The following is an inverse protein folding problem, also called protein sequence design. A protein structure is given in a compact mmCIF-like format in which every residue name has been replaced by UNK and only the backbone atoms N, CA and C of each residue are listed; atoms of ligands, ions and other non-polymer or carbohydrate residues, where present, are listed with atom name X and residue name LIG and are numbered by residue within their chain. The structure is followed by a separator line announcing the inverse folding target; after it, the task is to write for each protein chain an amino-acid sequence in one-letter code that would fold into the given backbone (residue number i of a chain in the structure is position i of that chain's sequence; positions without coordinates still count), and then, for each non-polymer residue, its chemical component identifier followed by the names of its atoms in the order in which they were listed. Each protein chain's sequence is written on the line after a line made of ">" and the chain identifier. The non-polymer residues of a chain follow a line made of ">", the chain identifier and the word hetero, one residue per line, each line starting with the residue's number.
data_IF_586577697257
#
_entry.id   IF_586577697257
#
_cell.length_a   1.000
_cell.length_b   1.000
_cell.length_c   1.000
_cell.angle_alpha   90.00
_cell.angle_beta   90.00
_cell.angle_gamma   90.00
#
_symmetry.space_group_name_H-M   'P 1'
#
loop_
_entity.id
_entity.type
_entity.pdbx_description
1 polymer ?
#
# COMPACT_ATOMS: atom_id res chain seq x y z
N UNK A 1 9.06 7.76 31.22
CA UNK A 1 8.70 8.92 31.84
C UNK A 1 9.08 8.94 33.54
N UNK A 2 9.63 10.01 33.59
CA UNK A 2 10.14 10.16 34.61
C UNK A 2 9.36 9.54 36.08
N UNK A 3 9.67 9.56 37.02
CA UNK A 3 8.95 8.96 38.49
C UNK A 3 8.68 10.32 39.02
N UNK A 4 8.84 11.37 38.28
CA UNK A 4 8.57 12.77 38.73
C UNK A 4 7.05 13.08 38.33
N UNK A 5 7.32 12.36 36.45
CA UNK A 5 5.81 13.15 36.05
C UNK A 5 4.94 12.04 36.50
N UNK A 6 5.59 10.46 36.62
CA UNK A 6 4.43 9.96 36.97
C UNK A 6 3.47 10.29 38.42
N UNK A 7 3.97 10.73 39.31
CA UNK A 7 3.62 11.79 40.78
C UNK A 7 2.73 12.63 40.45
N UNK A 8 3.38 13.26 39.72
CA UNK A 8 2.55 14.87 39.39
C UNK A 8 1.55 14.96 38.83
N UNK A 9 1.32 13.63 37.61
CA UNK A 9 0.18 13.06 36.75
C UNK A 9 -0.66 12.67 37.77
N UNK A 10 -0.76 11.35 38.75
CA UNK A 10 -1.52 10.84 39.49
C UNK A 10 -2.57 12.03 40.36
N UNK A 11 -1.46 13.21 40.82
CA UNK A 11 -1.52 14.33 41.95
C UNK A 11 -2.85 15.24 41.50
N UNK A 12 -2.37 15.63 40.00
CA UNK A 12 -3.24 16.51 39.06
C UNK A 12 -4.78 15.78 38.68
N UNK A 13 -4.68 14.04 38.59
CA UNK A 13 -5.62 13.21 38.21
C UNK A 13 -6.49 13.58 39.43
N UNK A 14 -6.04 13.64 41.14
CA UNK A 14 -6.76 13.44 42.03
C UNK A 14 -6.43 14.34 43.00
N UNK A 15 -6.46 15.47 42.89
CA UNK A 15 -6.13 16.46 43.99
C UNK A 15 -6.78 16.05 44.81
N UNK A 16 -5.62 16.83 46.08
CA UNK A 16 -5.56 16.22 47.58
C UNK A 16 -5.77 15.29 47.37
N UNK A 17 -4.75 14.53 46.88
CA UNK A 17 -4.89 13.00 47.27
C UNK A 17 -4.04 12.92 48.66
N UNK A 18 -3.93 11.86 49.21
CA UNK A 18 -3.10 11.38 50.69
C UNK A 18 -2.04 10.45 50.59
N UNK A 19 -1.22 10.40 51.21
CA UNK A 19 0.12 9.57 51.03
C UNK A 19 -0.06 8.16 50.52
N UNK A 20 -1.23 7.67 51.15
CA UNK A 20 -0.91 6.17 51.21
C UNK A 20 -2.07 5.69 49.91
N UNK A 21 -3.48 6.56 49.39
CA UNK A 21 -3.63 6.20 47.92
C UNK A 21 -2.60 6.70 47.10
N UNK A 22 -1.70 7.72 47.04
CA UNK A 22 -0.97 8.01 45.99
C UNK A 22 0.12 6.84 46.33
N UNK A 23 0.62 6.18 47.34
CA UNK A 23 1.94 5.29 47.43
C UNK A 23 1.12 4.00 46.95
N UNK A 24 -0.22 3.64 46.95
CA UNK A 24 -0.61 2.24 46.45
C UNK A 24 -1.05 2.76 44.72
N UNK A 25 -1.12 4.00 44.28
CA UNK A 25 -1.15 4.01 42.53
C UNK A 25 0.12 4.15 42.29
N UNK A 26 1.43 4.54 43.00
CA UNK A 26 2.73 4.39 42.62
C UNK A 26 3.40 3.15 42.68
N UNK A 27 3.21 2.76 43.78
CA UNK A 27 3.75 1.01 44.15
C UNK A 27 3.85 0.14 43.29
N UNK A 28 2.86 0.14 41.78
CA UNK A 28 3.22 -1.07 40.84
C UNK A 28 4.37 -0.46 40.31
N UNK A 29 4.97 0.10 39.84
CA UNK A 29 6.35 0.46 39.09
C UNK A 29 7.12 -0.05 40.16
N UNK A 30 7.39 -0.66 41.29
CA UNK A 30 8.39 -0.72 42.14
C UNK A 30 8.31 -2.70 42.32
N UNK A 31 9.65 -3.12 42.21
CA UNK A 31 9.55 -5.01 42.53
C UNK A 31 9.29 -5.26 44.40
N UNK A 32 9.74 -3.62 45.19
CA UNK A 32 8.95 -4.45 46.09
C UNK A 32 9.13 -2.58 46.83
N UNK A 33 7.82 -2.93 47.92
CA UNK A 33 6.75 -1.70 48.55
C UNK A 33 8.43 -0.61 49.36
N UNK A 34 8.90 -1.82 50.10
CA UNK A 34 9.78 -0.53 50.91
C UNK A 34 10.29 0.68 49.58
N UNK A 35 11.38 0.18 48.69
CA UNK A 35 11.63 0.90 47.80
C UNK A 35 10.75 1.78 47.20
N UNK A 36 9.68 1.76 46.50
CA UNK A 36 8.01 2.28 46.42
C UNK A 36 8.05 3.08 47.56
N UNK A 37 7.93 3.23 48.93
CA UNK A 37 8.02 3.86 49.65
C UNK A 37 8.62 4.67 50.00
N UNK A 38 10.24 4.59 49.75
CA UNK A 38 11.76 5.33 49.81
C UNK A 38 11.20 6.24 48.75
N UNK A 39 11.29 5.52 47.21
CA UNK A 39 11.25 6.51 46.33
C UNK A 39 9.77 7.91 46.29
N UNK A 40 8.85 7.29 46.63
CA UNK A 40 7.84 8.11 47.03
C UNK A 40 8.13 9.17 47.98
N UNK A 41 8.54 9.19 49.03
CA UNK A 41 8.98 10.09 50.11
C UNK A 41 10.25 10.71 49.07
N UNK A 42 11.11 10.24 49.14
CA UNK A 42 12.12 11.28 48.28
C UNK A 42 11.45 12.24 47.60
N UNK A 43 11.07 11.72 46.29
CA UNK A 43 10.76 12.36 45.12
C UNK A 43 9.20 13.10 45.60
N UNK A 44 8.29 12.96 46.19
CA UNK A 44 7.40 14.18 47.47
C UNK A 44 8.21 15.29 47.38
N UNK A 45 9.27 15.14 48.68
CA UNK A 45 10.12 16.08 49.46
C UNK A 45 10.75 17.00 48.47
N UNK A 46 11.65 16.55 47.23
CA UNK A 46 12.02 17.09 46.16
C UNK A 46 11.07 17.99 45.19
N UNK A 47 9.83 17.26 44.95
CA UNK A 47 8.85 18.15 44.07
C UNK A 47 8.17 19.14 45.35
N UNK A 48 8.08 19.15 46.47
CA UNK A 48 7.60 19.97 47.25
C UNK A 48 8.72 21.12 47.35
N UNK A 49 9.83 20.88 47.47
CA UNK A 49 11.29 21.90 47.34
C UNK A 49 11.08 22.37 45.45
N UNK A 50 11.28 22.06 44.89
CA UNK A 50 11.24 22.56 43.94
C UNK A 50 9.58 23.25 43.47
N UNK A 51 8.69 23.69 43.82
CA UNK A 51 7.84 24.18 44.42
C UNK A 51 6.22 23.72 43.50
N UNK A 52 6.46 22.62 42.82
CA UNK A 52 5.66 21.68 42.34
C UNK A 52 4.63 21.27 43.01
N UNK A 53 4.29 20.69 44.22
CA UNK A 53 3.64 19.88 44.79
C UNK A 53 3.84 21.04 46.03
N UNK A 54 2.28 21.23 46.90
CA UNK A 54 2.50 21.48 48.17
C UNK A 54 1.53 20.51 49.03
N UNK A 55 2.16 20.67 50.15
CA UNK A 55 1.39 19.62 51.47
C UNK A 55 0.35 19.92 52.58
N UNK A 56 -0.88 20.57 52.21
CA UNK A 56 -1.78 20.47 53.44
C UNK A 56 -2.13 19.48 54.13
N UNK A 57 -2.22 19.25 55.31
CA UNK A 57 -2.45 18.43 56.63
C UNK A 57 -1.49 17.33 55.92
N UNK A 58 -2.24 16.30 55.50
CA UNK A 58 -1.89 14.65 55.03
C UNK A 58 -2.22 14.73 53.51
N UNK A 59 -2.18 15.87 52.36
CA UNK A 59 -2.83 15.52 51.39
C UNK A 59 -1.81 16.98 50.47
N UNK A 60 -1.52 15.92 49.68
CA UNK A 60 -0.66 16.55 48.04
C UNK A 60 -1.72 17.48 46.51
N UNK A 61 -1.35 18.83 47.27
CA UNK A 61 -1.69 19.25 45.71
C UNK A 61 -1.00 19.83 45.26
N UNK A 62 -1.08 20.20 43.67
CA UNK A 62 -0.35 20.84 42.57
C UNK A 62 -0.30 21.98 43.05
N UNK A 63 0.85 22.69 42.73
CA UNK A 63 1.11 24.41 42.53
C UNK A 63 1.35 24.73 40.51
N UNK A 64 1.02 25.70 40.73
CA UNK A 64 1.11 25.69 38.97
C UNK A 64 1.98 26.03 38.33
N UNK A 65 3.44 26.41 39.25
CA UNK A 65 4.84 25.92 38.53
C UNK A 65 4.40 24.29 37.98
N UNK A 66 4.26 23.31 39.48
CA UNK A 66 3.80 21.97 39.51
C UNK A 66 3.03 21.32 37.64
N UNK A 67 1.80 22.47 37.53
CA UNK A 67 0.74 22.37 36.58
C UNK A 67 1.58 22.59 35.35
N UNK A 68 2.27 23.96 35.03
CA UNK A 68 3.33 24.11 34.04
C UNK A 68 4.65 23.63 33.74
N UNK A 69 5.09 22.60 34.57
CA UNK A 69 5.76 21.40 34.18
C UNK A 69 5.23 20.33 33.63
N UNK A 70 4.16 19.81 33.99
CA UNK A 70 3.32 18.52 33.57
C UNK A 70 2.79 19.36 32.33
N UNK A 71 2.17 20.10 31.97
CA UNK A 71 1.80 20.95 30.88
C UNK A 71 3.51 21.35 29.76
N UNK A 72 4.26 21.45 30.06
CA UNK A 72 5.91 21.49 29.32
C UNK A 72 5.84 20.26 28.47
N UNK A 73 5.87 18.77 29.53
CA UNK A 73 6.46 17.53 29.43
C UNK A 73 5.15 17.01 28.49
N UNK A 74 3.57 17.29 28.90
CA UNK A 74 2.51 16.86 28.69
C UNK A 74 1.73 18.00 26.95
N UNK A 75 2.92 18.75 26.50
CA UNK A 75 2.85 19.30 25.70
C UNK A 75 1.94 18.32 24.28
N UNK A 76 0.75 18.94 24.12
CA UNK A 76 0.19 17.38 24.17
C UNK A 76 1.17 16.49 22.62
N UNK A 77 1.71 15.34 23.12
CA UNK A 77 2.13 14.59 22.13
C UNK A 77 1.69 14.78 20.54
N UNK A 78 0.51 14.74 20.39
CA UNK A 78 -0.14 14.76 19.34
C UNK A 78 0.46 16.48 18.93
N UNK A 79 0.39 17.48 19.48
CA UNK A 79 0.43 18.89 18.56
C UNK A 79 2.62 18.80 18.05
N UNK A 80 2.75 17.80 19.04
CA UNK A 80 4.53 17.65 18.76
C UNK A 80 4.50 17.07 17.58
N UNK A 81 4.02 16.14 17.38
CA UNK A 81 3.98 15.00 16.10
C UNK A 81 3.28 15.82 14.93
N UNK A 82 2.26 16.57 15.42
CA UNK A 82 1.84 17.72 14.16
C UNK A 82 3.24 18.66 13.63
N UNK A 83 3.64 19.02 14.79
CA UNK A 83 4.80 19.96 14.12
C UNK A 83 5.92 19.80 13.62
N UNK A 84 6.10 18.21 14.57
CA UNK A 84 7.37 17.33 13.40
C UNK A 84 6.73 17.11 12.06
N UNK A 85 5.78 16.66 11.85
CA UNK A 85 5.22 16.22 10.56
C UNK A 85 5.65 17.78 9.32
N UNK A 86 4.67 18.91 10.06
CA UNK A 86 4.85 19.89 9.03
C UNK A 86 6.07 21.05 8.94
N UNK A 87 7.07 20.29 9.79
CA UNK A 87 8.20 21.05 9.55
C UNK A 87 9.76 19.95 8.83
N UNK A 88 8.86 19.05 8.39
CA UNK A 88 9.70 18.49 7.20
C UNK A 88 9.86 19.32 6.29
N UNK A 89 10.80 18.94 5.17
CA UNK A 89 10.90 19.27 3.72
C UNK A 89 10.19 19.27 2.98
N UNK A 90 9.56 18.13 3.07
CA UNK A 90 8.12 17.46 1.96
C UNK A 90 7.18 17.03 2.56
N UNK A 91 6.47 17.95 3.75
CA UNK A 91 5.29 17.91 4.11
C UNK A 91 3.83 17.02 3.31
N UNK A 92 4.05 17.28 2.40
CA UNK A 92 3.28 16.69 1.06
C UNK A 92 3.28 15.45 1.14
N UNK A 93 4.08 15.20 1.24
CA UNK A 93 4.42 13.46 0.94
C UNK A 93 3.91 12.51 2.38
N UNK A 94 3.76 13.19 3.65
CA UNK A 94 2.79 12.56 4.74
C UNK A 94 1.79 12.68 4.53
N UNK A 95 0.87 13.43 3.62
CA UNK A 95 -0.05 13.90 4.31
C UNK A 95 -1.37 13.23 4.69
N UNK A 96 -1.01 11.82 4.80
CA UNK A 96 -1.85 10.80 5.30
C UNK A 96 -2.02 11.14 6.74
N UNK A 97 -0.81 11.25 7.83
CA UNK A 97 -0.42 11.26 8.91
C UNK A 97 -0.76 12.51 9.30
N UNK A 98 -1.03 13.47 8.79
CA UNK A 98 -0.79 15.63 9.01
C UNK A 98 -2.18 15.17 9.23
N UNK A 99 -3.03 14.59 8.09
CA UNK A 99 -4.69 14.33 8.16
C UNK A 99 -5.13 13.71 9.47
N UNK A 100 -4.44 12.45 9.61
CA UNK A 100 -5.52 11.74 10.76
C UNK A 100 -4.57 12.33 12.14
N UNK A 101 -3.76 12.85 12.39
CA UNK A 101 -3.47 13.88 13.67
C UNK A 101 -4.30 15.22 13.84
N UNK A 102 -4.42 15.72 12.51
CA UNK A 102 -5.14 17.07 13.10
C UNK A 102 -6.89 16.89 12.96
N UNK A 103 -7.54 15.71 12.22
CA UNK A 103 -8.94 14.99 12.79
C UNK A 103 -8.83 14.46 13.71
N UNK A 104 -7.93 14.06 14.75
CA UNK A 104 -7.56 13.30 16.20
C UNK A 104 -7.61 15.05 17.08
N UNK A 105 -7.13 15.70 16.57
CA UNK A 105 -6.84 17.31 17.19
C UNK A 105 -7.93 18.20 17.34
N UNK A 106 -8.53 17.95 16.03
CA UNK A 106 -9.97 18.78 15.94
C UNK A 106 -11.00 17.74 16.86
N UNK A 107 -11.53 16.40 16.74
CA UNK A 107 -12.16 15.65 17.73
C UNK A 107 -11.82 15.92 19.23
N UNK A 108 -10.38 15.44 19.35
CA UNK A 108 -10.01 15.90 21.01
C UNK A 108 -10.42 17.32 21.64
N UNK A 109 -10.23 18.28 20.70
CA UNK A 109 -9.78 19.61 21.17
C UNK A 109 -11.41 20.17 21.79
N UNK A 110 -12.66 19.58 21.00
CA UNK A 110 -13.46 19.63 21.24
C UNK A 110 -14.11 19.36 22.52
N UNK A 111 -13.38 18.25 23.23
CA UNK A 111 -13.57 17.71 24.64
C UNK A 111 -13.05 17.88 25.37
N UNK A 112 -11.28 18.70 25.10
CA UNK A 112 -10.81 18.75 26.05
C UNK A 112 -9.96 19.94 25.89
N UNK A 113 -10.59 21.10 26.86
CA UNK A 113 -10.53 22.62 26.96
C UNK A 113 -8.74 22.96 27.09
N UNK A 114 -8.00 22.13 27.88
CA UNK A 114 -6.45 22.10 28.05
C UNK A 114 -5.66 21.94 26.69
N UNK A 115 -6.30 21.01 26.36
CA UNK A 115 -5.65 20.48 24.57
C UNK A 115 -5.66 21.76 23.47
N UNK A 116 -6.98 22.14 23.43
CA UNK A 116 -7.35 23.42 23.04
C UNK A 116 -6.61 24.55 22.94
N UNK A 117 -6.32 24.82 24.11
CA UNK A 117 -5.84 25.80 24.75
C UNK A 117 -4.18 25.76 24.51
N UNK A 118 -3.75 24.87 24.62
CA UNK A 118 -2.06 24.50 24.50
C UNK A 118 -1.97 24.24 22.78
N UNK A 119 -2.95 23.99 22.24
CA UNK A 119 -2.52 24.17 20.39
C UNK A 119 -2.81 25.58 20.07
N UNK A 120 -3.83 26.44 20.17
CA UNK A 120 -4.05 27.83 20.01
C UNK A 120 -2.53 28.49 20.36
N UNK A 121 -1.99 28.17 21.54
CA UNK A 121 -1.14 28.62 22.10
C UNK A 121 0.39 28.62 21.66
N UNK A 122 0.30 27.24 20.64
CA UNK A 122 1.39 26.98 20.05
C UNK A 122 2.31 27.58 18.89
N UNK A 123 2.88 28.30 19.14
CA UNK A 123 3.81 29.38 18.01
C UNK A 123 4.38 28.74 17.21
N UNK A 124 4.48 26.92 16.85
CA UNK A 124 5.48 26.59 15.68
C UNK A 124 4.19 25.97 15.03
N UNK A 125 2.81 25.77 15.90
CA UNK A 125 1.51 25.33 15.22
C UNK A 125 0.76 26.39 14.57
N UNK A 126 0.74 26.75 13.00
CA UNK A 126 -0.37 27.52 12.66
C UNK A 126 -1.15 26.99 11.36
N UNK A 127 -1.82 27.60 11.12
CA UNK A 127 -2.77 27.70 9.86
C UNK A 127 -2.01 27.67 8.78
N UNK A 128 -1.27 28.79 8.49
CA UNK A 128 -0.14 29.32 7.43
C UNK A 128 0.61 27.88 7.15
N UNK A 129 1.26 27.38 8.20
CA UNK A 129 2.00 26.25 7.92
C UNK A 129 1.00 25.23 7.00
N UNK A 130 -0.25 24.89 6.97
CA UNK A 130 -1.06 23.47 6.80
C UNK A 130 -1.73 24.30 5.65
N UNK A 131 -1.86 25.74 5.07
CA UNK A 131 -2.20 26.66 3.71
C UNK A 131 -0.80 26.23 2.74
N UNK A 132 0.00 26.55 3.04
CA UNK A 132 1.09 26.03 2.78
C UNK A 132 1.47 24.38 2.19
N UNK A 133 1.57 23.43 2.92
CA UNK A 133 1.06 22.11 2.43
C UNK A 133 0.18 21.91 1.42
N UNK A 134 -0.97 22.67 1.63
CA UNK A 134 -2.10 22.52 0.71
C UNK A 134 -1.21 23.17 -0.32
N UNK A 135 -0.94 23.81 -0.78
CA UNK A 135 -0.78 24.37 -1.92
C UNK A 135 0.47 23.93 -2.70
N UNK A 136 1.13 22.96 -1.96
CA UNK A 136 1.91 22.28 -1.98
C UNK A 136 1.44 21.07 -2.88
N UNK A 137 0.57 20.33 -2.05
CA UNK A 137 -0.22 19.20 -2.71
C UNK A 137 -1.24 19.38 -3.60
N UNK A 138 -1.69 20.79 -4.22
CA UNK A 138 -2.14 21.39 -5.42
C UNK A 138 -1.55 21.23 -6.43
N UNK A 139 -0.05 21.42 -6.26
CA UNK A 139 0.78 21.61 -7.45
C UNK A 139 1.26 20.08 -7.87
N UNK A 140 1.26 19.64 -6.88
CA UNK A 140 1.82 17.85 -7.04
C UNK A 140 0.55 17.20 -7.64
N UNK A 141 -0.95 17.52 -7.77
CA UNK A 141 -1.71 16.76 -8.21
C UNK A 141 -1.80 17.74 -9.48
N UNK A 142 -2.11 18.55 -10.14
CA UNK A 142 -1.15 19.35 -11.42
C UNK A 142 -0.71 18.90 -12.42
N UNK A 143 0.72 19.07 -11.39
CA UNK A 143 1.56 17.61 -12.02
C UNK A 143 1.37 16.28 -12.46
N UNK A 144 0.95 15.81 -11.59
CA UNK A 144 -0.02 14.32 -11.94
C UNK A 144 -0.64 14.23 -12.98
N UNK A 145 -1.83 15.08 -12.85
CA UNK A 145 -2.79 15.08 -14.01
C UNK A 145 -2.29 15.25 -15.03
N UNK A 146 -1.24 16.08 -15.38
CA UNK A 146 -0.36 16.35 -16.16
C UNK A 146 0.61 15.38 -17.20
N UNK A 147 1.19 14.73 -16.24
CA UNK A 147 1.63 13.76 -16.81
C UNK A 147 0.93 12.32 -16.92
N UNK A 148 -0.41 12.02 -16.37
CA UNK A 148 -1.21 11.19 -16.59
C UNK A 148 -1.93 11.49 -17.60
N UNK A 149 -1.76 12.46 -18.80
CA UNK A 149 -2.55 13.46 -20.07
C UNK A 149 -1.35 12.59 -20.79
N UNK A 150 -0.16 13.04 -20.58
CA UNK A 150 1.05 12.93 -21.68
C UNK A 150 0.92 11.19 -21.49
N UNK A 151 1.38 10.70 -20.89
CA UNK A 151 1.35 9.59 -20.96
C UNK A 151 0.43 8.96 -21.56
N UNK A 152 -1.46 8.74 -21.24
CA UNK A 152 -2.25 8.73 -22.36
C UNK A 152 -1.88 9.32 -23.37
N UNK A 153 -1.52 10.55 -23.87
CA UNK A 153 -1.64 10.72 -25.41
C UNK A 153 -0.11 9.41 -26.07
N UNK A 154 0.69 9.07 -25.05
CA UNK A 154 2.13 8.49 -25.53
C UNK A 154 1.57 7.01 -25.93
N UNK A 155 0.82 6.23 -25.15
CA UNK A 155 0.17 4.92 -25.23
C UNK A 155 -1.16 5.73 -26.31
N UNK A 156 -1.93 6.10 -26.58
CA UNK A 156 -2.72 6.25 -27.80
C UNK A 156 -1.50 6.28 -29.00
N UNK A 157 -0.31 7.33 -28.98
CA UNK A 157 0.64 7.27 -30.16
C UNK A 157 1.03 5.81 -30.30
N UNK A 158 1.46 4.91 -29.39
CA UNK A 158 2.05 3.58 -29.45
C UNK A 158 1.17 2.92 -30.00
N UNK A 159 -0.31 2.80 -29.40
CA UNK A 159 -1.64 1.74 -30.31
C UNK A 159 -1.52 2.60 -32.32
N UNK A 160 -1.54 4.22 -32.33
CA UNK A 160 -1.86 4.36 -33.74
C UNK A 160 -0.46 3.75 -34.74
N UNK A 161 0.54 3.64 -34.29
CA UNK A 161 1.75 3.00 -34.73
C UNK A 161 1.59 1.46 -34.61
N UNK A 162 0.80 0.88 -33.92
CA UNK A 162 0.63 -0.61 -33.92
C UNK A 162 1.88 -1.15 -33.40
N UNK A 163 2.09 -0.69 -32.46
CA UNK A 163 3.11 -1.33 -31.50
C UNK A 163 3.09 -3.01 -30.58
N UNK A 164 3.28 -3.51 -30.32
CA UNK A 164 3.06 -4.93 -29.92
C UNK A 164 2.07 -4.96 -28.40
N UNK A 165 1.34 -5.64 -28.51
CA UNK A 165 0.27 -5.42 -27.13
C UNK A 165 -0.13 -7.20 -27.22
N UNK A 166 -0.77 -7.64 -26.03
CA UNK A 166 -1.03 -8.82 -25.54
C UNK A 166 -2.47 -8.99 -24.95
N UNK A 167 -3.23 -9.82 -24.97
CA UNK A 167 -4.66 -10.09 -24.42
C UNK A 167 -4.87 -11.40 -24.33
N UNK A 168 -5.17 -11.39 -22.98
CA UNK A 168 -6.04 -12.91 -22.72
C UNK A 168 -7.70 -13.18 -22.91
N UNK A 169 -8.21 -14.48 -23.69
CA UNK A 169 -9.86 -14.85 -23.46
C UNK A 169 -9.59 -16.19 -22.56
N UNK A 170 -10.44 -16.79 -22.44
CA UNK A 170 -10.74 -18.26 -21.96
C UNK A 170 -10.37 -18.68 -23.08
N UNK A 171 -9.69 -20.18 -22.99
CA UNK A 171 -9.52 -21.19 -24.01
C UNK A 171 -10.78 -22.13 -24.52
N UNK A 172 -11.72 -21.46 -24.86
CA UNK A 172 -13.14 -21.89 -25.60
C UNK A 172 -13.59 -22.00 -26.96
N UNK A 173 -14.23 -22.89 -27.08
CA UNK A 173 -14.32 -22.70 -28.46
C UNK A 173 -14.30 -21.47 -29.55
N UNK A 174 -14.79 -20.44 -29.61
CA UNK A 174 -14.89 -19.40 -29.88
C UNK A 174 -13.38 -18.57 -29.73
N UNK A 175 -12.52 -18.71 -29.05
CA UNK A 175 -11.23 -18.40 -29.05
C UNK A 175 -10.35 -19.34 -29.64
N UNK A 176 -10.98 -20.31 -29.76
CA UNK A 176 -10.10 -21.16 -30.53
C UNK A 176 -10.33 -21.06 -32.48
N UNK A 177 -11.44 -20.52 -32.61
CA UNK A 177 -12.02 -20.28 -34.25
C UNK A 177 -11.31 -19.15 -34.09
N UNK A 178 -11.33 -18.06 -33.26
CA UNK A 178 -10.53 -16.98 -34.00
C UNK A 178 -9.34 -16.40 -34.04
N UNK A 179 -8.30 -17.48 -32.95
CA UNK A 179 -6.85 -17.97 -33.27
C UNK A 179 -6.78 -18.43 -34.78
N UNK A 180 -7.84 -19.65 -34.91
CA UNK A 180 -7.90 -20.42 -36.30
C UNK A 180 -8.02 -18.82 -37.13
N UNK A 181 -8.59 -18.26 -37.49
CA UNK A 181 -8.98 -17.36 -38.38
C UNK A 181 -7.47 -16.00 -38.13
N UNK A 182 -7.15 -15.52 -37.41
CA UNK A 182 -6.14 -14.66 -37.30
C UNK A 182 -4.83 -15.65 -37.53
N UNK A 183 -4.13 -16.32 -37.31
CA UNK A 183 -3.16 -17.13 -37.58
C UNK A 183 -3.22 -17.66 -39.31
N UNK A 184 -4.79 -17.87 -39.77
CA UNK A 184 -4.62 -17.59 -41.25
C UNK A 184 -4.80 -16.93 -42.35
N UNK A 185 -4.83 -15.57 -41.58
CA UNK A 185 -4.48 -14.57 -42.25
C UNK A 185 -3.15 -13.93 -42.02
N UNK A 186 -1.81 -14.61 -41.84
CA UNK A 186 -1.00 -14.27 -41.71
C UNK A 186 0.04 -14.87 -42.64
N UNK A 187 1.28 -14.61 -42.69
CA UNK A 187 1.96 -15.12 -44.23
C UNK A 187 3.32 -16.12 -44.19
N UNK A 188 3.23 -16.12 -43.27
CA UNK A 188 3.50 -17.84 -42.96
C UNK A 188 3.34 -18.77 -43.43
N UNK A 189 4.36 -20.36 -43.81
CA UNK A 189 3.60 -21.38 -44.75
C UNK A 189 3.24 -22.29 -42.91
N UNK A 190 4.00 -21.83 -42.16
CA UNK A 190 4.20 -22.98 -40.91
C UNK A 190 4.00 -22.10 -39.76
N UNK A 191 3.89 -23.02 -38.60
CA UNK A 191 3.66 -22.06 -37.73
C UNK A 191 4.82 -22.90 -36.83
N UNK A 192 5.63 -22.50 -35.56
CA UNK A 192 6.62 -23.44 -34.58
C UNK A 192 6.08 -23.29 -33.65
N UNK A 193 5.68 -24.41 -33.05
CA UNK A 193 5.39 -24.94 -31.72
C UNK A 193 6.60 -25.19 -30.36
N UNK A 194 6.33 -24.49 -29.38
CA UNK A 194 7.11 -24.53 -28.54
C UNK A 194 6.63 -25.01 -26.78
N UNK A 195 7.33 -25.96 -26.03
CA UNK A 195 6.45 -26.70 -24.58
C UNK A 195 7.73 -27.07 -23.90
N UNK A 196 8.10 -26.42 -22.97
CA UNK A 196 8.92 -27.10 -21.72
C UNK A 196 8.49 -28.51 -21.27
N UNK A 197 7.37 -28.70 -21.80
CA UNK A 197 6.68 -30.38 -21.38
C UNK A 197 6.81 -30.70 -22.54
N UNK A 198 8.12 -31.83 -22.63
CA UNK A 198 8.28 -32.92 -23.54
C UNK A 198 7.02 -33.43 -23.87
N UNK A 199 6.54 -34.18 -22.76
CA UNK A 199 5.79 -35.13 -22.66
C UNK A 199 4.03 -34.17 -23.48
N UNK A 200 3.72 -33.22 -23.41
CA UNK A 200 3.03 -32.49 -23.54
C UNK A 200 3.06 -32.42 -25.24
N UNK A 201 4.25 -32.21 -25.54
CA UNK A 201 5.12 -31.80 -26.78
C UNK A 201 4.58 -33.20 -28.14
N UNK A 202 5.08 -33.63 -27.11
CA UNK A 202 4.87 -35.29 -28.29
C UNK A 202 3.93 -35.97 -27.74
N UNK A 203 2.90 -35.54 -27.11
CA UNK A 203 1.49 -35.89 -27.08
C UNK A 203 0.46 -35.36 -28.61
N UNK A 204 0.65 -34.33 -28.75
CA UNK A 204 0.54 -33.05 -29.45
C UNK A 204 1.19 -33.16 -30.89
N UNK A 205 2.78 -33.59 -31.03
CA UNK A 205 2.89 -33.84 -32.16
C UNK A 205 2.83 -35.14 -32.70
N UNK A 206 2.53 -35.72 -32.27
CA UNK A 206 1.79 -37.62 -32.47
C UNK A 206 0.54 -37.59 -33.22
N UNK A 207 -0.23 -36.83 -32.57
CA UNK A 207 -1.38 -36.41 -33.32
C UNK A 207 -1.39 -35.88 -34.98
N UNK A 208 -0.20 -35.28 -34.88
CA UNK A 208 0.25 -34.24 -36.11
C UNK A 208 1.23 -35.12 -37.08
N UNK A 209 1.64 -36.04 -36.77
CA UNK A 209 2.63 -36.65 -37.86
C UNK A 209 4.29 -35.81 -37.76
N UNK A 210 3.46 -34.87 -36.70
CA UNK A 210 4.89 -34.06 -36.58
C UNK A 210 6.50 -34.69 -35.99
N UNK A 211 7.55 -34.17 -36.38
CA UNK A 211 8.63 -34.69 -35.41
C UNK A 211 9.03 -33.35 -34.90
N UNK A 212 9.60 -34.12 -33.27
CA UNK A 212 9.89 -32.84 -32.37
C UNK A 212 11.42 -32.75 -32.59
N UNK A 213 11.94 -31.62 -32.32
CA UNK A 213 13.10 -31.29 -32.44
C UNK A 213 13.62 -30.54 -31.10
N UNK A 214 14.55 -30.73 -29.92
CA UNK A 214 14.60 -29.53 -28.74
C UNK A 214 13.67 -28.65 -28.56
N UNK A 215 12.75 -29.38 -27.83
CA UNK A 215 11.32 -28.82 -27.56
C UNK A 215 10.56 -28.22 -28.14
N UNK A 216 10.93 -28.42 -29.57
CA UNK A 216 10.22 -27.83 -30.46
C UNK A 216 9.32 -28.50 -31.93
N UNK A 217 8.81 -28.16 -32.42
CA UNK A 217 8.32 -28.81 -33.82
C UNK A 217 7.98 -27.77 -34.57
N UNK A 218 7.17 -28.20 -36.14
CA UNK A 218 6.85 -27.11 -37.04
C UNK A 218 5.21 -27.67 -37.45
N UNK A 219 4.35 -26.83 -37.57
CA UNK A 219 3.12 -27.47 -38.71
C UNK A 219 3.01 -26.93 -39.56
N UNK A 220 2.14 -27.43 -40.74
CA UNK A 220 1.24 -26.36 -41.61
C UNK A 220 0.28 -25.47 -40.79
N UNK A 221 0.30 -23.94 -41.07
CA UNK A 221 -0.98 -22.98 -40.77
C UNK A 221 -2.39 -24.04 -40.32
N UNK A 222 -2.85 -25.53 -42.00
CA UNK A 222 -4.23 -25.75 -42.07
C UNK A 222 -3.93 -26.45 -40.99
N UNK A 223 -3.35 -27.14 -39.97
CA UNK A 223 -3.18 -28.27 -39.03
C UNK A 223 -3.46 -27.77 -37.82
N UNK A 224 -3.55 -26.21 -37.47
CA UNK A 224 -3.68 -25.37 -36.27
C UNK A 224 -5.02 -25.71 -35.42
N UNK A 225 -5.93 -25.90 -36.60
CA UNK A 225 -7.15 -26.78 -35.64
C UNK A 225 -7.53 -27.69 -35.05
N UNK A 226 -6.62 -28.51 -35.69
CA UNK A 226 -6.37 -29.70 -34.97
C UNK A 226 -5.07 -30.14 -33.87
N UNK A 227 -4.33 -28.95 -33.85
CA UNK A 227 -3.51 -29.02 -32.77
C UNK A 227 -4.90 -28.56 -31.43
N UNK A 228 -5.18 -27.97 -31.71
CA UNK A 228 -6.50 -26.79 -30.38
C UNK A 228 -7.01 -28.28 -29.91
N UNK A 229 -7.73 -28.94 -30.87
CA UNK A 229 -8.60 -30.12 -30.71
C UNK A 229 -7.63 -31.32 -29.93
N UNK A 230 -6.77 -31.22 -30.59
CA UNK A 230 -6.17 -32.52 -29.31
C UNK A 230 -5.97 -32.06 -28.12
N UNK A 231 -5.07 -30.47 -28.04
CA UNK A 231 -4.90 -29.98 -26.49
C UNK A 231 -5.76 -29.41 -25.62
N UNK A 232 -7.04 -30.12 -26.33
CA UNK A 232 -8.08 -29.47 -25.46
C UNK A 232 -8.76 -31.24 -24.50
N UNK A 233 -7.93 -32.22 -25.05
CA UNK A 233 -7.95 -33.73 -24.08
C UNK A 233 -7.01 -33.41 -23.54
N UNK A 234 -6.11 -32.61 -23.65
CA UNK A 234 -4.86 -32.74 -22.82
C UNK A 234 -5.04 -31.33 -21.44
N UNK A 235 -5.70 -30.65 -21.23
CA UNK A 235 -6.53 -29.28 -20.80
C UNK A 235 -5.44 -29.62 -19.13
N UNK A 236 -5.46 -30.34 -18.31
CA UNK A 236 -4.56 -31.22 -17.43
C UNK A 236 -3.49 -30.38 -17.36
N UNK A 237 -2.57 -31.20 -18.62
CA UNK A 237 -1.23 -30.78 -19.15
C UNK A 237 -0.44 -29.67 -19.07
N UNK A 238 -1.61 -28.83 -19.51
CA UNK A 238 -1.41 -27.39 -20.04
C UNK A 238 -1.05 -26.30 -18.83
N UNK A 239 -1.52 -26.98 -17.64
CA UNK A 239 -1.68 -26.33 -16.38
C UNK A 239 -0.09 -26.05 -16.06
N UNK A 240 0.43 -27.01 -16.51
CA UNK A 240 2.03 -27.69 -15.67
C UNK A 240 2.76 -26.54 -16.36
N UNK A 241 3.06 -26.67 -17.99
CA UNK A 241 3.32 -25.71 -18.67
C UNK A 241 3.06 -25.06 -19.74
N UNK A 242 2.96 -23.58 -20.08
CA UNK A 242 2.81 -23.05 -21.39
C UNK A 242 3.11 -23.57 -22.52
N UNK A 243 2.48 -24.02 -23.57
CA UNK A 243 2.88 -24.26 -24.76
C UNK A 243 2.36 -22.83 -25.55
N UNK A 244 3.47 -22.43 -26.52
CA UNK A 244 3.20 -21.34 -27.32
C UNK A 244 3.26 -21.18 -28.90
N UNK A 245 2.87 -20.86 -29.33
CA UNK A 245 2.45 -20.99 -30.89
C UNK A 245 3.07 -20.03 -31.49
N UNK A 246 3.99 -19.78 -32.64
CA UNK A 246 4.77 -18.71 -33.04
C UNK A 246 4.37 -18.21 -34.42
N UNK A 247 4.08 -17.22 -35.13
CA UNK A 247 4.30 -16.63 -36.30
C UNK A 247 5.43 -15.46 -36.37
N UNK A 248 5.58 -15.55 -37.56
CA UNK A 248 6.77 -14.14 -37.80
C UNK A 248 6.36 -12.80 -36.95
N UNK A 249 4.72 -12.68 -36.69
CA UNK A 249 4.30 -11.68 -36.15
C UNK A 249 3.58 -11.97 -34.97
N UNK A 250 3.02 -12.83 -34.77
CA UNK A 250 2.32 -13.35 -33.58
C UNK A 250 2.83 -14.10 -32.71
N UNK A 251 2.60 -14.14 -31.51
CA UNK A 251 2.92 -15.50 -30.30
C UNK A 251 1.08 -15.54 -29.57
N UNK A 252 0.87 -16.71 -29.55
CA UNK A 252 -0.36 -17.66 -28.94
C UNK A 252 0.38 -18.67 -27.55
N UNK A 253 0.28 -17.99 -26.79
CA UNK A 253 0.21 -18.53 -25.22
C UNK A 253 -0.89 -19.47 -24.83
N UNK A 254 -0.54 -20.65 -25.04
CA UNK A 254 -2.04 -21.50 -24.62
C UNK A 254 -1.64 -21.61 -22.88
N UNK A 255 -2.12 -21.90 -21.66
CA UNK A 255 -1.96 -21.70 -20.26
C UNK A 255 -3.25 -22.32 -19.48
N UNK A 256 -3.16 -23.06 -19.07
CA UNK A 256 -4.27 -23.96 -18.59
C UNK A 256 -5.95 -23.92 -19.16
N UNK A 257 -6.84 -22.77 -18.66
CA UNK A 257 -7.92 -22.55 -19.38
C UNK A 257 -7.66 -21.28 -20.03
N UNK A 258 -6.79 -20.72 -21.01
CA UNK A 258 -6.72 -19.16 -21.08
C UNK A 258 -5.73 -19.67 -22.11
N UNK A 259 -6.06 -18.38 -23.33
CA UNK A 259 -5.14 -18.32 -24.41
C UNK A 259 -4.76 -16.68 -24.43
N UNK A 260 -3.39 -16.20 -24.39
CA UNK A 260 -2.87 -15.45 -24.64
C UNK A 260 -2.35 -14.87 -26.19
N UNK A 261 -3.02 -13.90 -26.81
CA UNK A 261 -2.38 -13.46 -27.90
C UNK A 261 -1.79 -12.54 -27.85
N UNK A 262 -0.23 -12.38 -28.50
CA UNK A 262 0.32 -11.05 -28.38
C UNK A 262 0.84 -10.71 -30.00
N UNK A 263 0.96 -9.50 -30.11
CA UNK A 263 1.04 -9.10 -31.70
C UNK A 263 0.98 -7.93 -31.58
N UNK A 264 1.15 -6.78 -33.21
CA UNK A 264 0.81 -5.88 -33.46
C UNK A 264 -0.80 -5.43 -32.53
N UNK A 265 -0.74 -4.06 -32.29
CA UNK A 265 -1.75 -3.44 -31.64
C UNK A 265 -3.48 -3.52 -32.27
N UNK A 266 -3.42 -3.60 -33.79
CA UNK A 266 -4.24 -3.84 -34.28
C UNK A 266 -5.12 -5.22 -34.51
N UNK A 267 -4.16 -6.32 -34.25
CA UNK A 267 -4.69 -7.81 -34.62
C UNK A 267 -5.02 -8.03 -33.59
N UNK A 268 -4.52 -7.95 -32.01
CA UNK A 268 -4.93 -7.80 -30.62
C UNK A 268 -6.32 -7.02 -30.33
N UNK A 269 -6.47 -6.11 -30.94
CA UNK A 269 -7.42 -5.44 -31.20
C UNK A 269 -9.11 -6.21 -31.48
N UNK A 270 -9.12 -6.38 -32.49
CA UNK A 270 -9.81 -7.66 -33.50
C UNK A 270 -9.80 -8.87 -32.80
N UNK A 271 -8.68 -9.36 -31.97
CA UNK A 271 -9.05 -10.98 -30.87
C UNK A 271 -9.51 -10.51 -29.83
N UNK A 272 -9.78 -9.20 -29.38
CA UNK A 272 -10.54 -8.54 -27.98
C UNK A 272 -11.99 -8.14 -28.21
N UNK A 273 -11.87 -7.45 -29.40
CA UNK A 273 -13.54 -7.28 -29.93
C UNK A 273 -14.60 -8.64 -30.63
N UNK A 274 -13.76 -9.71 -30.35
CA UNK A 274 -14.70 -11.21 -30.98
C UNK A 274 -14.41 -11.11 -32.36
N UNK A 275 -13.46 -10.81 -33.13
CA UNK A 275 -13.62 -10.43 -34.72
C UNK A 275 -14.82 -9.92 -35.41
N UNK A 276 -15.10 -8.63 -35.45
CA UNK A 276 -15.97 -7.94 -35.98
C UNK A 276 -14.85 -7.68 -37.81
N UNK A 277 -15.12 -8.23 -38.69
CA UNK A 277 -14.59 -7.96 -39.88
C UNK A 277 -15.31 -6.63 -40.76
N UNK A 278 -14.71 -6.15 -41.69
CA UNK A 278 -13.70 -6.65 -42.43
C UNK A 278 -12.36 -6.64 -42.30
#
# INVERSE_FOLDING_TARGET
>A
MTTKNAILLIVKQNPGIDYNTLLNKFAPSYSNSNSARAALSRSLKDLAIFGLLERKDNRYFLLEKGEGEIYSEIKNKLVIALNSLLSQKHPAEQIDSVIEKLQVLLERGRQDRDLLKTSKSSLDFSISRLENVSAELELKVRHLDYLSKIFGEQIKSLKELDFNDSYAKPLDLQSSALLIFIFSGQPDTELSIECENIALLNAAAAGLDAKVKNSTFAIPKASLGQLLSALEKHGADLQLAPLNIFSSMLKAQLYGNKAVLSGPYSIIENWKQGGATP
#
